data_IF_686082431992
#
_entry.id   IF_686082431992
#
_cell.length_a   1.000
_cell.length_b   1.000
_cell.length_c   1.000
_cell.angle_alpha   90.00
_cell.angle_beta   90.00
_cell.angle_gamma   90.00
#
_symmetry.space_group_name_H-M   'P 1'
#
loop_
_entity.id
_entity.type
_entity.pdbx_description
1 polymer ?
#
# COMPACT_ATOMS: atom_id res chain seq x y z
N UNK A 1 10.85 -0.46 14.31
CA UNK A 1 9.32 -1.24 12.71
C UNK A 1 8.56 -1.86 14.03
N UNK A 2 6.99 -1.09 13.98
CA UNK A 2 6.07 -1.27 14.52
C UNK A 2 5.59 -3.07 14.19
N UNK A 3 5.66 -4.31 15.12
CA UNK A 3 5.02 -5.13 14.76
C UNK A 3 3.75 -4.81 13.91
N UNK A 4 3.42 -5.59 12.68
CA UNK A 4 2.17 -5.85 11.68
C UNK A 4 0.92 -6.11 12.53
N UNK A 5 0.08 -5.12 12.46
CA UNK A 5 -1.21 -5.54 13.26
C UNK A 5 -1.96 -6.60 12.35
N UNK A 6 -2.90 -7.47 12.97
CA UNK A 6 -3.42 -7.99 12.37
C UNK A 6 -4.61 -8.10 11.29
N UNK A 7 -5.13 -6.55 11.52
CA UNK A 7 -5.33 -6.16 10.68
C UNK A 7 -4.74 -6.45 9.30
N UNK A 8 -4.09 -5.75 9.31
CA UNK A 8 -2.44 -5.40 7.96
C UNK A 8 -2.61 -7.08 7.44
N UNK A 9 -2.51 -8.15 8.01
CA UNK A 9 -2.19 -9.56 7.99
C UNK A 9 -3.22 -9.89 7.10
N UNK A 10 -4.86 -9.52 7.55
CA UNK A 10 -6.06 -9.25 6.83
C UNK A 10 -6.00 -8.83 5.55
N UNK A 11 -5.98 -7.59 5.31
CA UNK A 11 -5.82 -6.94 4.49
C UNK A 11 -4.78 -7.03 3.06
N UNK A 12 -3.79 -8.01 3.59
CA UNK A 12 -2.83 -8.38 2.76
C UNK A 12 -3.38 -9.43 1.75
N UNK A 13 -3.96 -10.45 2.89
CA UNK A 13 -4.83 -11.70 2.47
C UNK A 13 -5.62 -11.07 1.32
N UNK A 14 -6.13 -10.51 1.42
CA UNK A 14 -7.80 -9.82 0.88
C UNK A 14 -8.97 -10.03 1.42
N UNK A 15 -8.91 -10.64 3.28
CA UNK A 15 -10.04 -10.45 3.89
C UNK A 15 -10.50 -9.73 4.47
N UNK A 16 -9.44 -8.26 3.83
CA UNK A 16 -9.90 -7.22 4.55
C UNK A 16 -10.13 -6.20 3.77
N UNK A 17 -11.14 -5.01 3.55
CA UNK A 17 -10.65 -4.00 2.63
C UNK A 17 -9.62 -3.05 3.21
N UNK A 18 -8.90 -2.26 2.30
CA UNK A 18 -7.90 -1.15 2.54
C UNK A 18 -8.19 -0.23 3.61
N UNK A 19 -9.89 -0.21 3.51
CA UNK A 19 -10.60 1.34 4.63
C UNK A 19 -10.33 0.51 6.01
N UNK A 20 -10.21 -0.58 6.26
CA UNK A 20 -9.85 -1.03 7.78
C UNK A 20 -8.58 -0.72 8.17
N UNK A 21 -7.46 -0.09 7.50
CA UNK A 21 -6.09 -0.06 7.90
C UNK A 21 -6.32 1.46 7.96
N UNK A 22 -5.66 1.95 8.71
CA UNK A 22 -4.85 3.20 8.76
C UNK A 22 -4.01 4.13 7.67
N UNK A 23 -4.05 5.20 6.82
CA UNK A 23 -3.77 5.43 6.14
C UNK A 23 -2.31 5.15 5.80
N UNK A 24 -1.49 5.63 6.89
CA UNK A 24 -0.06 4.82 6.64
C UNK A 24 -0.01 3.28 6.53
N UNK A 25 -0.44 2.20 7.00
CA UNK A 25 -0.74 1.10 6.67
C UNK A 25 -1.23 0.91 5.58
N UNK A 26 -2.12 1.71 5.08
CA UNK A 26 -2.52 1.15 3.69
C UNK A 26 -1.56 1.72 2.46
N UNK A 27 -0.86 2.41 2.67
CA UNK A 27 0.07 3.16 1.68
C UNK A 27 1.70 2.46 1.68
N UNK A 28 1.66 1.45 3.25
CA UNK A 28 3.37 0.25 3.10
C UNK A 28 2.03 -0.91 2.26
N UNK A 29 1.02 -1.14 2.73
CA UNK A 29 0.42 -2.33 1.52
C UNK A 29 0.62 -2.18 0.48
N UNK A 30 -0.20 -1.37 -0.36
CA UNK A 30 0.15 -0.71 -1.70
C UNK A 30 1.00 -0.91 -2.08
N UNK A 31 2.69 -0.32 -1.25
CA UNK A 31 3.64 -0.28 -1.55
C UNK A 31 4.31 -1.41 -1.90
N UNK A 32 4.20 -2.51 -0.95
CA UNK A 32 4.51 -4.25 -0.68
C UNK A 32 4.00 -4.50 -1.69
N UNK A 33 2.48 -4.41 -2.38
CA UNK A 33 2.40 -5.32 -3.02
C UNK A 33 2.86 -4.88 -4.15
N UNK A 34 2.92 -3.71 -4.47
CA UNK A 34 4.13 -3.35 -6.01
C UNK A 34 4.68 -3.57 -6.11
N UNK A 35 5.87 -3.90 -4.60
CA UNK A 35 6.71 -4.75 -5.05
C UNK A 35 7.36 -6.19 -4.83
N UNK A 36 5.99 -6.96 -4.77
CA UNK A 36 5.58 -8.10 -5.51
C UNK A 36 5.06 -8.31 -7.02
N UNK A 37 5.37 -6.89 -7.26
CA UNK A 37 5.41 -7.14 -9.23
C UNK A 37 3.94 -6.86 -9.34
N UNK A 38 2.75 -6.70 -8.04
CA UNK A 38 1.28 -6.40 -8.60
C UNK A 38 1.25 -5.17 -9.48
N UNK A 39 0.17 -5.07 -10.56
CA UNK A 39 -0.04 -4.06 -11.17
C UNK A 39 -1.17 -2.88 -10.53
N UNK A 40 -1.71 -1.84 -10.67
CA UNK A 40 -2.24 -0.76 -10.14
C UNK A 40 -3.83 -1.66 -10.40
N UNK A 41 -4.48 -2.13 -10.84
CA UNK A 41 -5.70 -3.04 -11.41
C UNK A 41 -5.78 -3.89 -10.65
N UNK A 42 -4.78 -4.90 -10.35
CA UNK A 42 -5.05 -5.99 -9.29
C UNK A 42 -4.50 -5.83 -7.92
N UNK A 43 -4.16 -4.86 -7.40
CA UNK A 43 -4.13 -4.12 -6.30
C UNK A 43 -5.12 -3.45 -5.70
N UNK A 44 -5.78 -2.51 -6.50
CA UNK A 44 -7.42 -2.27 -6.75
C UNK A 44 -8.29 -2.94 -6.33
N UNK A 45 -8.08 -3.83 -6.93
CA UNK A 45 -9.84 -4.61 -6.89
C UNK A 45 -8.64 -5.55 -5.47
N UNK A 46 -7.60 -6.41 -5.26
CA UNK A 46 -7.60 -6.91 -3.99
C UNK A 46 -8.25 -6.06 -2.70
N UNK A 47 -7.40 -4.63 -2.86
CA UNK A 47 -7.67 -4.09 -1.82
C UNK A 47 -9.16 -3.50 -1.24
N UNK A 48 -9.97 -3.69 -2.51
CA UNK A 48 -11.36 -2.95 -2.60
C UNK A 48 -11.31 -1.40 -2.62
N UNK A 49 -10.05 -0.77 -3.20
CA UNK A 49 -10.02 0.40 -3.87
C UNK A 49 -10.19 0.77 -5.25
N UNK A 50 -10.33 2.16 -5.75
CA UNK A 50 -9.78 2.56 -6.75
C UNK A 50 -8.55 2.49 -7.18
N UNK A 51 -8.86 2.71 -8.60
CA UNK A 51 -7.17 2.16 -8.84
C UNK A 51 -6.96 3.82 -9.07
N UNK A 52 -7.69 4.83 -8.94
CA UNK A 52 -7.16 6.39 -9.06
C UNK A 52 -5.90 6.63 -6.99
N UNK A 53 -7.22 6.13 -6.29
CA UNK A 53 -7.03 6.12 -4.92
C UNK A 53 -5.15 5.25 -5.01
N UNK A 54 -5.23 4.10 -5.56
CA UNK A 54 -3.80 2.88 -5.34
C UNK A 54 -2.67 3.65 -6.17
N UNK A 55 -2.76 4.26 -7.34
CA UNK A 55 -2.12 5.14 -8.17
C UNK A 55 -1.47 6.63 -7.41
N UNK A 56 -2.12 6.95 -6.86
CA UNK A 56 -2.29 8.11 -5.88
C UNK A 56 -1.28 7.73 -4.59
N UNK A 57 -1.51 6.59 -4.03
CA UNK A 57 -0.72 6.00 -2.95
C UNK A 57 0.62 6.05 -3.40
N UNK A 58 0.65 5.06 -4.67
CA UNK A 58 2.04 4.72 -5.13
C UNK A 58 2.78 5.67 -5.73
N UNK A 59 2.29 7.07 -6.37
CA UNK A 59 2.71 8.11 -6.34
C UNK A 59 3.83 8.98 -5.39
N UNK A 60 2.59 9.36 -4.03
CA UNK A 60 3.06 9.63 -2.87
C UNK A 60 4.04 8.37 -1.90
N UNK A 61 4.16 6.98 -2.13
CA UNK A 61 5.69 6.26 -1.94
C UNK A 61 6.73 6.83 -2.40
N UNK A 62 6.73 6.56 -3.92
CA UNK A 62 7.71 6.98 -4.31
C UNK A 62 8.41 8.12 -4.57
N UNK A 63 7.42 9.57 -4.21
CA UNK A 63 7.59 10.68 -4.12
C UNK A 63 8.75 10.51 -2.49
N UNK A 64 8.34 9.91 -1.69
CA UNK A 64 8.69 8.99 -0.41
C UNK A 64 10.12 8.90 -0.39
N UNK A 65 10.32 7.90 -1.55
CA UNK A 65 11.43 6.74 -1.70
C UNK A 65 12.44 8.08 -2.10
N UNK A 66 12.64 8.50 -3.02
CA UNK A 66 13.62 9.86 -3.50
C UNK A 66 14.08 10.75 -2.66
N UNK A 67 13.09 11.12 -1.55
CA UNK A 67 13.59 12.10 -0.80
C UNK A 67 14.40 11.53 -0.16
N UNK A 68 13.98 10.13 0.37
CA UNK A 68 14.88 9.41 1.13
C UNK A 68 16.59 9.80 0.59
N UNK A 69 16.53 8.81 -0.59
CA UNK A 69 18.10 8.67 -1.44
C UNK A 69 18.48 10.15 -1.32
N UNK A 70 17.67 11.32 -2.23
CA UNK A 70 18.68 12.56 -2.19
C UNK A 70 19.29 12.98 -0.55
N UNK A 71 18.61 12.59 0.04
CA UNK A 71 19.65 13.19 1.93
C UNK A 71 20.65 11.66 1.75
N UNK A 72 20.94 11.29 1.39
CA UNK A 72 22.02 9.95 1.70
C UNK A 72 23.22 10.16 1.45
#
# INVERSE_FOLDING_TARGET
MRPRTRRYALARSGDLPAEALTTRERERLVADLAALGWTVPEIAEHTHQTTYTTARILDNAKRAQYAREATA
#
